data_IF_560994203624
#
_entry.id   IF_560994203624
#
_cell.length_a   1.000
_cell.length_b   1.000
_cell.length_c   1.000
_cell.angle_alpha   90.00
_cell.angle_beta   90.00
_cell.angle_gamma   90.00
#
_symmetry.space_group_name_H-M   'P 1'
#
loop_
_entity.id
_entity.type
_entity.pdbx_description
1 polymer ?
#
# COMPACT_ATOMS: atom_id res chain seq x y z
N UNK A 1 -9.90 -39.63 55.33
CA UNK A 1 -10.04 -40.04 56.86
C UNK A 1 -9.21 -39.86 57.16
N UNK A 2 -9.21 -39.05 58.41
CA UNK A 2 -8.04 -39.05 59.52
C UNK A 2 -7.17 -37.93 58.96
N UNK A 3 -6.84 -36.69 59.37
CA UNK A 3 -6.77 -35.92 60.69
C UNK A 3 -5.40 -36.22 61.54
N UNK A 4 -4.81 -35.23 61.79
CA UNK A 4 -3.40 -34.94 63.38
C UNK A 4 -2.68 -34.72 62.86
N UNK A 5 -1.83 -33.80 63.37
CA UNK A 5 -2.07 -32.81 64.40
C UNK A 5 -0.91 -31.99 64.82
N UNK A 6 -0.89 -30.62 65.26
CA UNK A 6 -0.29 -29.60 65.59
C UNK A 6 0.35 -29.51 66.74
N UNK A 7 2.16 -29.02 66.69
CA UNK A 7 2.25 -28.34 68.12
C UNK A 7 2.78 -29.38 68.72
N UNK A 8 4.75 -28.74 68.88
CA UNK A 8 5.43 -28.62 70.06
C UNK A 8 6.81 -28.50 69.72
N UNK A 9 7.74 -27.73 69.51
CA UNK A 9 8.38 -27.23 70.88
C UNK A 9 8.82 -25.82 70.80
N UNK A 10 8.37 -24.67 71.37
CA UNK A 10 9.36 -23.76 71.50
C UNK A 10 10.20 -23.72 72.84
N UNK A 11 11.39 -22.88 72.79
CA UNK A 11 12.59 -22.28 73.85
C UNK A 11 13.71 -23.60 73.79
N UNK A 12 14.76 -23.11 72.86
CA UNK A 12 16.07 -22.91 72.97
C UNK A 12 16.77 -21.96 72.70
N UNK A 13 16.59 -20.99 72.49
CA UNK A 13 17.48 -19.90 74.07
C UNK A 13 19.00 -19.88 73.37
N UNK A 14 19.54 -18.89 72.83
CA UNK A 14 20.30 -18.42 72.73
C UNK A 14 21.66 -18.82 73.08
N UNK A 15 22.42 -18.28 71.64
CA UNK A 15 24.07 -18.39 71.63
C UNK A 15 24.13 -18.58 70.01
N UNK A 16 24.10 -17.98 69.09
CA UNK A 16 25.60 -17.27 67.96
C UNK A 16 24.68 -15.83 67.26
N UNK A 17 25.35 -14.83 68.12
CA UNK A 17 25.31 -13.91 67.39
C UNK A 17 26.57 -13.92 66.78
N UNK A 18 27.06 -13.26 65.88
CA UNK A 18 28.47 -12.67 65.41
C UNK A 18 28.88 -13.50 63.78
N UNK A 19 27.80 -13.46 62.78
CA UNK A 19 28.22 -13.14 61.51
C UNK A 19 28.52 -11.78 61.02
N UNK A 20 28.87 -11.52 60.79
CA UNK A 20 29.37 -9.79 60.23
C UNK A 20 28.77 -9.98 59.04
N UNK A 21 27.71 -9.01 59.02
CA UNK A 21 27.25 -8.26 57.94
C UNK A 21 28.36 -7.23 56.80
N UNK A 22 28.26 -8.47 55.81
CA UNK A 22 29.01 -7.50 54.01
C UNK A 22 27.79 -7.36 53.76
N UNK A 23 27.56 -6.15 54.21
CA UNK A 23 26.92 -5.05 53.00
C UNK A 23 27.31 -5.13 52.28
N UNK A 24 27.70 -6.28 50.92
CA UNK A 24 27.90 -5.95 49.49
C UNK A 24 27.37 -4.15 49.44
N UNK A 25 28.30 -3.19 49.24
CA UNK A 25 27.63 -1.92 48.34
C UNK A 25 26.57 -2.09 47.16
N UNK A 26 25.53 -1.98 47.15
CA UNK A 26 24.82 -2.39 46.35
C UNK A 26 25.13 -1.30 45.07
N UNK A 27 26.31 -1.16 44.21
CA UNK A 27 26.50 -0.46 43.24
C UNK A 27 25.39 -0.48 42.50
N UNK A 28 24.49 0.33 42.45
CA UNK A 28 23.27 1.18 41.30
C UNK A 28 23.75 0.69 39.90
N UNK A 29 24.06 -0.29 39.46
CA UNK A 29 23.83 -1.16 37.70
C UNK A 29 23.13 0.50 37.04
N UNK A 30 23.68 1.28 36.83
CA UNK A 30 23.27 1.85 36.67
C UNK A 30 22.96 1.25 34.63
N UNK A 31 22.07 2.17 34.22
CA UNK A 31 21.78 1.61 32.50
C UNK A 31 21.66 2.33 31.84
N UNK A 32 22.39 2.41 30.56
CA UNK A 32 22.19 3.07 29.39
C UNK A 32 20.80 3.91 28.93
N UNK A 33 20.79 4.70 29.06
CA UNK A 33 19.13 5.50 28.22
C UNK A 33 19.27 6.02 27.07
N UNK A 34 17.91 6.25 26.66
CA UNK A 34 18.05 6.81 25.13
C UNK A 34 18.15 8.03 24.73
N UNK A 35 18.51 8.56 23.96
CA UNK A 35 18.28 9.41 23.11
C UNK A 35 17.36 9.49 21.78
N UNK A 36 16.61 10.42 21.25
CA UNK A 36 15.94 10.49 20.67
C UNK A 36 15.64 11.80 19.78
N UNK A 37 16.07 12.05 18.55
CA UNK A 37 16.25 13.45 18.19
C UNK A 37 14.48 13.50 17.85
N UNK A 38 14.02 15.01 17.34
CA UNK A 38 12.55 15.84 16.55
C UNK A 38 13.16 16.70 15.79
N UNK A 39 12.98 16.38 14.32
CA UNK A 39 13.66 17.50 13.48
C UNK A 39 12.83 18.59 13.34
N UNK A 40 13.02 19.49 13.72
CA UNK A 40 12.25 20.63 13.07
C UNK A 40 12.33 21.56 12.13
N UNK A 41 12.28 21.71 11.24
CA UNK A 41 12.34 22.33 10.12
C UNK A 41 11.98 24.13 10.19
N UNK A 42 12.81 25.04 9.82
CA UNK A 42 12.46 26.31 10.28
C UNK A 42 12.65 26.62 9.06
N UNK A 43 11.46 27.92 8.49
CA UNK A 43 11.11 28.63 7.19
C UNK A 43 12.08 29.71 7.74
N UNK A 44 12.79 30.26 7.24
CA UNK A 44 13.77 31.90 7.26
C UNK A 44 12.65 32.79 8.26
N UNK A 45 13.02 33.54 8.84
CA UNK A 45 11.78 34.53 9.48
C UNK A 45 11.75 35.72 8.17
N UNK A 46 12.26 35.94 6.93
CA UNK A 46 12.19 37.29 6.06
C UNK A 46 11.20 36.16 4.95
N UNK A 47 10.88 34.87 4.84
CA UNK A 47 10.11 34.47 3.46
C UNK A 47 10.67 34.61 2.38
N UNK A 48 12.08 35.27 1.89
CA UNK A 48 12.53 35.31 0.48
C UNK A 48 12.26 33.69 -0.19
N UNK A 49 12.47 32.50 0.62
CA UNK A 49 12.01 31.58 0.10
C UNK A 49 10.91 30.74 0.34
N UNK A 50 10.12 31.58 -0.64
CA UNK A 50 8.91 30.81 -0.03
C UNK A 50 8.57 28.99 -0.06
N UNK A 51 9.35 28.23 0.51
CA UNK A 51 9.21 26.62 0.53
C UNK A 51 8.60 26.84 1.90
N UNK A 52 7.38 26.33 2.29
CA UNK A 52 6.93 25.52 3.46
C UNK A 52 8.20 24.72 4.11
N UNK A 53 8.73 24.51 5.27
CA UNK A 53 9.34 23.37 5.02
C UNK A 53 8.77 22.27 4.72
N UNK A 54 9.76 21.97 3.57
CA UNK A 54 9.82 20.75 2.71
C UNK A 54 9.63 19.50 3.48
N UNK A 55 8.65 18.40 3.48
CA UNK A 55 8.94 16.94 3.93
C UNK A 55 10.09 16.64 3.51
N UNK A 56 11.13 16.14 4.54
CA UNK A 56 11.97 15.13 4.47
C UNK A 56 12.33 15.00 3.31
N UNK A 57 12.82 14.14 2.75
CA UNK A 57 12.83 13.25 1.27
C UNK A 57 13.35 12.05 2.13
N UNK A 58 12.72 11.19 1.55
CA UNK A 58 11.90 9.80 1.74
C UNK A 58 13.90 9.04 1.57
N UNK A 59 13.84 8.53 2.79
CA UNK A 59 15.20 7.76 2.75
C UNK A 59 16.53 8.61 3.42
N UNK A 60 16.18 9.83 3.78
CA UNK A 60 17.02 10.62 4.39
C UNK A 60 17.90 10.40 6.15
N UNK A 61 18.89 10.64 6.28
CA UNK A 61 19.78 9.70 7.81
C UNK A 61 20.26 11.15 8.46
N UNK A 62 20.31 10.98 9.32
CA UNK A 62 20.89 12.04 10.53
C UNK A 62 22.38 11.79 10.71
N UNK A 63 23.23 12.74 10.06
CA UNK A 63 24.33 12.21 11.29
C UNK A 63 24.59 13.22 11.98
N UNK A 64 24.62 12.97 13.17
CA UNK A 64 25.36 13.71 14.68
C UNK A 64 26.40 13.27 15.28
N UNK A 65 27.27 14.59 15.87
CA UNK A 65 28.18 14.58 16.57
C UNK A 65 28.24 14.93 18.13
N UNK A 66 28.35 14.12 19.47
CA UNK A 66 28.15 14.55 20.25
C UNK A 66 29.06 14.22 21.27
N UNK A 67 29.30 15.49 22.60
CA UNK A 67 30.25 15.43 23.13
C UNK A 67 29.81 15.06 24.84
N UNK A 68 30.59 14.48 25.62
CA UNK A 68 29.90 14.27 27.36
C UNK A 68 30.63 15.84 27.50
N UNK A 69 30.03 15.80 28.95
CA UNK A 69 30.32 17.44 29.75
C UNK A 69 31.93 17.56 30.12
N UNK A 70 32.83 16.13 29.88
CA UNK A 70 34.34 16.67 30.05
C UNK A 70 34.60 17.37 28.49
N UNK A 71 33.55 17.08 26.91
CA UNK A 71 34.21 17.99 26.03
C UNK A 71 34.36 16.91 25.45
N UNK A 72 34.78 15.47 25.74
CA UNK A 72 35.06 14.04 24.89
C UNK A 72 34.31 13.72 23.83
N UNK A 73 34.48 13.54 23.12
CA UNK A 73 33.81 12.64 22.03
C UNK A 73 33.24 11.38 22.21
N UNK A 74 31.87 11.47 22.08
CA UNK A 74 31.32 10.37 22.20
C UNK A 74 30.63 9.90 21.16
N UNK A 75 30.15 10.74 20.31
CA UNK A 75 29.90 10.55 18.86
C UNK A 75 30.58 11.37 17.68
N UNK A 76 31.10 10.53 16.61
CA UNK A 76 31.45 11.70 15.98
C UNK A 76 31.12 11.32 14.74
N UNK A 77 30.01 12.08 13.70
CA UNK A 77 29.14 12.34 13.26
C UNK A 77 28.28 11.06 12.75
N UNK A 78 27.77 10.57 13.80
CA UNK A 78 27.38 9.11 13.57
C UNK A 78 25.86 8.95 13.28
N UNK A 79 25.70 8.29 12.17
CA UNK A 79 24.58 7.75 11.61
C UNK A 79 23.45 7.18 12.24
N UNK A 80 22.48 7.96 11.99
CA UNK A 80 21.19 7.55 12.77
C UNK A 80 19.68 7.82 11.91
N UNK A 81 19.48 6.51 11.56
CA UNK A 81 18.07 6.06 10.52
C UNK A 81 16.60 7.15 11.35
N UNK A 82 16.27 7.91 10.05
CA UNK A 82 15.23 8.65 10.82
C UNK A 82 13.71 7.96 10.12
N UNK A 83 12.81 8.09 11.10
CA UNK A 83 11.48 7.57 10.77
C UNK A 83 10.48 8.47 10.80
N UNK A 84 9.32 8.45 9.76
CA UNK A 84 7.96 9.47 9.80
C UNK A 84 7.39 8.74 11.04
N UNK A 85 6.81 9.55 11.84
CA UNK A 85 5.53 9.54 12.71
C UNK A 85 4.41 10.45 12.61
N UNK A 86 3.44 10.23 11.44
CA UNK A 86 2.83 11.17 11.35
C UNK A 86 3.08 11.91 10.53
N UNK A 87 2.89 13.83 10.99
CA UNK A 87 3.44 14.71 10.15
C UNK A 87 5.14 14.89 10.80
N UNK A 88 5.71 14.01 11.59
CA UNK A 88 6.93 14.38 12.56
C UNK A 88 7.92 13.15 11.77
N UNK A 89 9.04 13.68 11.59
CA UNK A 89 10.23 13.21 11.69
C UNK A 89 11.12 12.91 12.73
N UNK A 90 11.13 11.69 13.34
CA UNK A 90 11.96 11.30 14.42
C UNK A 90 13.16 10.79 14.60
N UNK A 91 14.22 10.46 14.99
CA UNK A 91 14.96 9.58 14.71
C UNK A 91 14.74 8.41 15.70
N UNK A 92 15.86 6.99 14.73
CA UNK A 92 15.68 6.04 15.95
C UNK A 92 16.26 6.42 17.65
N UNK A 93 16.19 5.65 18.60
CA UNK A 93 16.78 5.96 19.47
C UNK A 93 18.40 5.68 19.58
N UNK A 94 18.65 6.56 20.36
CA UNK A 94 20.53 6.53 20.81
C UNK A 94 20.91 6.35 21.98
N UNK A 95 21.68 4.52 21.78
CA UNK A 95 21.13 5.00 23.52
C UNK A 95 22.85 5.36 24.37
N UNK A 96 22.63 6.23 25.33
CA UNK A 96 23.87 6.57 26.11
C UNK A 96 23.85 6.18 27.59
N UNK A 97 24.90 6.53 27.80
CA UNK A 97 25.15 6.06 29.61
C UNK A 97 24.73 7.81 30.38
N UNK A 98 23.98 7.38 31.49
CA UNK A 98 23.20 8.72 31.97
C UNK A 98 24.38 9.67 32.11
N UNK A 99 24.06 11.00 31.91
CA UNK A 99 24.76 12.08 31.79
C UNK A 99 24.55 13.20 30.96
N UNK A 100 25.19 14.40 31.25
CA UNK A 100 25.09 15.80 30.61
C UNK A 100 25.80 15.60 29.21
N UNK A 101 25.53 15.84 28.32
CA UNK A 101 26.34 15.89 26.41
C UNK A 101 25.69 17.37 26.06
N UNK A 102 26.14 16.98 24.73
CA UNK A 102 26.31 18.30 24.00
C UNK A 102 26.17 18.02 22.65
N UNK A 103 25.31 18.30 21.35
CA UNK A 103 25.31 18.19 20.13
C UNK A 103 26.16 19.19 19.91
N UNK A 104 27.42 18.98 18.89
CA UNK A 104 28.02 19.43 18.38
C UNK A 104 27.94 19.67 16.97
N UNK A 105 27.42 19.04 16.05
CA UNK A 105 27.09 18.30 15.14
C UNK A 105 25.87 18.15 14.39
N UNK A 106 24.54 18.74 13.56
CA UNK A 106 23.51 18.25 13.33
C UNK A 106 22.93 18.08 11.85
N UNK A 107 23.41 17.07 10.77
CA UNK A 107 22.93 17.35 9.40
C UNK A 107 21.65 16.05 8.86
N UNK A 108 21.19 16.42 8.35
CA UNK A 108 20.13 15.65 7.53
C UNK A 108 20.65 15.61 6.34
N UNK A 109 21.07 14.56 5.89
CA UNK A 109 21.22 14.07 4.02
C UNK A 109 20.65 12.82 4.00
N UNK A 110 20.59 13.06 1.91
CA UNK A 110 20.07 11.79 1.67
C UNK A 110 21.30 11.47 0.94
N UNK A 111 21.30 11.47 -0.65
CA UNK A 111 22.40 11.80 -1.48
C UNK A 111 23.27 12.61 -1.25
N UNK A 112 22.90 14.08 -0.88
CA UNK A 112 23.16 15.09 -0.40
C UNK A 112 22.92 15.98 1.08
N UNK A 113 24.02 16.77 1.12
CA UNK A 113 23.13 17.85 2.70
C UNK A 113 21.97 18.69 2.07
N UNK A 114 20.68 18.16 2.96
CA UNK A 114 19.48 18.57 2.53
C UNK A 114 18.72 19.48 3.58
N UNK A 115 19.58 19.53 4.84
CA UNK A 115 18.89 20.04 6.26
C UNK A 115 20.26 20.78 7.01
N UNK A 116 20.52 21.14 7.37
CA UNK A 116 21.92 21.45 8.75
C UNK A 116 21.40 22.69 10.16
N UNK A 117 21.83 22.19 11.33
CA UNK A 117 21.87 23.13 12.57
C UNK A 117 22.75 23.83 12.33
N UNK A 118 22.64 25.32 12.24
CA UNK A 118 23.72 26.38 12.16
C UNK A 118 24.49 26.87 13.69
N UNK A 119 25.77 26.87 13.47
CA UNK A 119 26.70 26.87 14.77
C UNK A 119 26.53 28.28 15.36
N UNK A 120 26.25 28.43 16.55
CA UNK A 120 26.55 29.65 17.32
C UNK A 120 27.70 30.84 16.93
N UNK A 121 26.99 31.84 16.29
CA UNK A 121 27.96 32.76 15.65
C UNK A 121 28.15 32.71 13.96
N UNK A 122 27.30 31.15 13.39
CA UNK A 122 27.56 31.43 12.29
C UNK A 122 26.84 32.49 11.25
N UNK A 123 26.36 33.04 10.15
CA UNK A 123 25.52 33.71 9.17
C UNK A 123 24.34 33.48 9.77
N UNK A 124 23.76 32.06 9.33
CA UNK A 124 22.44 31.47 9.72
C UNK A 124 21.92 31.47 10.89
N UNK A 125 22.93 31.57 11.86
CA UNK A 125 22.75 31.21 13.39
C UNK A 125 21.03 31.81 13.79
N UNK A 126 20.84 32.96 13.56
CA UNK A 126 19.89 34.10 13.50
C UNK A 126 18.66 33.59 13.63
N UNK A 127 18.39 32.44 12.43
CA UNK A 127 17.33 32.16 12.16
C UNK A 127 16.71 30.38 12.71
N UNK A 128 17.20 30.03 13.63
CA UNK A 128 17.15 29.45 14.77
C UNK A 128 17.22 30.00 15.93
N UNK A 129 16.07 29.59 16.85
CA UNK A 129 16.33 30.08 18.49
C UNK A 129 17.86 29.25 19.40
N UNK A 130 17.71 28.18 18.74
CA UNK A 130 18.87 26.98 19.52
C UNK A 130 19.64 26.68 18.57
N UNK A 131 20.69 27.69 18.35
CA UNK A 131 21.65 27.07 17.32
C UNK A 131 22.66 26.17 18.42
N UNK A 132 23.51 25.37 17.04
CA UNK A 132 24.31 24.60 17.87
C UNK A 132 25.56 25.41 18.85
N UNK A 133 26.26 24.72 19.56
CA UNK A 133 25.78 23.61 20.34
C UNK A 133 24.80 23.85 21.49
N UNK A 134 24.38 22.21 21.26
CA UNK A 134 22.89 22.25 21.84
C UNK A 134 23.05 21.51 23.24
N UNK A 135 22.92 21.91 24.50
CA UNK A 135 23.01 20.69 25.34
C UNK A 135 21.68 19.97 26.41
N UNK A 136 21.74 18.28 26.61
CA UNK A 136 20.79 17.79 26.88
C UNK A 136 21.13 16.85 27.86
N UNK A 137 20.69 16.22 28.83
CA UNK A 137 20.58 15.25 29.58
C UNK A 137 19.98 13.88 29.59
N UNK A 138 20.85 12.62 29.62
CA UNK A 138 20.57 11.70 29.73
C UNK A 138 20.07 10.80 30.90
N UNK A 139 18.59 10.50 31.32
CA UNK A 139 18.37 9.70 32.69
C UNK A 139 18.96 8.24 32.31
N UNK A 140 18.33 7.45 33.76
CA UNK A 140 19.17 5.98 33.55
C UNK A 140 17.88 5.43 33.82
N UNK A 141 17.84 4.46 32.30
CA UNK A 141 16.68 3.95 31.98
C UNK A 141 15.20 4.68 31.10
N UNK A 142 15.42 5.35 30.77
CA UNK A 142 14.84 6.49 30.32
C UNK A 142 14.88 7.14 29.16
N UNK A 143 13.85 7.41 28.26
CA UNK A 143 13.80 8.06 26.74
C UNK A 143 13.82 9.64 26.66
N UNK A 144 14.77 10.28 26.28
CA UNK A 144 14.53 11.83 26.45
C UNK A 144 14.89 12.51 24.97
N UNK A 145 13.62 12.75 24.14
CA UNK A 145 13.21 13.10 23.18
C UNK A 145 13.61 14.89 22.97
N UNK A 146 14.71 15.29 22.01
CA UNK A 146 14.92 16.67 21.80
C UNK A 146 14.82 17.17 20.31
N UNK A 147 13.84 18.45 20.36
CA UNK A 147 13.98 18.76 19.52
C UNK A 147 14.83 19.43 18.86
N UNK A 148 15.15 19.14 17.92
CA UNK A 148 16.35 19.81 17.06
C UNK A 148 16.28 20.73 15.85
N UNK A 149 16.03 22.06 16.24
CA UNK A 149 15.96 23.12 14.93
C UNK A 149 17.06 23.20 13.35
N UNK A 150 16.49 23.18 12.53
CA UNK A 150 17.55 22.89 11.15
C UNK A 150 17.22 23.60 10.16
N UNK A 151 17.93 24.22 9.52
CA UNK A 151 17.36 25.41 8.13
C UNK A 151 17.62 24.21 7.11
N UNK A 152 17.13 24.77 5.79
CA UNK A 152 17.53 23.67 4.63
C UNK A 152 18.88 24.38 4.19
N UNK A 153 19.69 23.03 3.57
CA UNK A 153 20.07 23.53 2.89
C UNK A 153 20.61 23.48 1.22
N UNK A 154 19.97 24.82 0.30
CA UNK A 154 19.92 25.02 -0.69
C UNK A 154 21.18 25.48 -1.53
N UNK A 155 20.66 25.61 -3.15
CA UNK A 155 21.32 26.93 -3.86
C UNK A 155 21.50 27.76 -3.23
N UNK A 156 23.20 28.35 -3.25
CA UNK A 156 23.52 29.51 -2.03
C UNK A 156 24.07 29.70 -1.08
N UNK A 157 23.71 28.79 -0.05
CA UNK A 157 24.56 28.24 0.69
C UNK A 157 25.64 27.53 0.50
N UNK A 158 26.75 27.90 1.60
CA UNK A 158 27.64 26.88 1.77
C UNK A 158 27.90 26.71 2.98
N UNK A 159 28.71 25.32 3.11
CA UNK A 159 28.69 25.12 4.79
C UNK A 159 29.55 26.05 5.75
N UNK A 160 29.76 26.92 5.43
CA UNK A 160 30.97 27.95 6.05
C UNK A 160 29.25 29.15 6.45
N UNK A 161 28.33 29.26 6.17
CA UNK A 161 26.85 29.96 6.24
C UNK A 161 26.53 29.52 7.45
N UNK A 162 26.61 28.04 7.69
CA UNK A 162 25.86 27.14 8.81
C UNK A 162 27.43 27.35 10.02
N UNK A 163 28.39 27.58 10.05
CA UNK A 163 29.36 27.67 10.61
C UNK A 163 30.65 26.03 10.49
N UNK A 164 30.39 25.46 8.99
CA UNK A 164 30.91 24.35 9.26
C UNK A 164 32.13 24.63 7.97
N UNK A 165 33.21 23.80 8.40
CA UNK A 165 34.31 24.17 7.26
C UNK A 165 33.92 23.11 5.93
N UNK A 166 33.40 22.57 6.05
CA UNK A 166 33.06 21.52 5.33
C UNK A 166 31.89 20.20 5.59
N UNK A 167 31.02 20.12 5.29
CA UNK A 167 30.13 18.90 5.85
C UNK A 167 31.40 17.22 4.99
N UNK A 168 31.73 16.77 6.37
CA UNK A 168 32.62 15.64 6.08
C UNK A 168 31.84 14.45 6.22
N UNK A 169 30.78 14.10 5.84
CA UNK A 169 29.50 13.15 5.71
C UNK A 169 30.16 12.71 4.06
N UNK A 170 30.34 11.50 4.27
CA UNK A 170 30.39 10.91 2.84
C UNK A 170 29.46 10.35 2.78
N UNK A 171 28.45 10.56 2.02
CA UNK A 171 27.22 10.13 1.78
C UNK A 171 27.72 9.31 0.38
N UNK A 172 27.95 8.21 1.05
CA UNK A 172 27.75 6.88 -0.04
C UNK A 172 26.60 7.38 -0.88
N UNK A 173 27.17 7.18 -2.52
CA UNK A 173 25.93 7.38 -3.27
C UNK A 173 24.98 5.85 -2.93
N UNK A 174 24.13 6.34 -2.00
CA UNK A 174 22.90 4.78 -2.45
C UNK A 174 22.97 4.28 -3.52
N UNK A 175 23.20 2.99 -4.04
CA UNK A 175 22.74 2.73 -5.39
C UNK A 175 21.41 2.65 -5.74
N UNK A 176 20.86 3.18 -6.81
CA UNK A 176 19.41 3.50 -7.21
C UNK A 176 19.98 3.40 -8.87
N UNK A 177 18.50 2.72 -8.98
CA UNK A 177 18.88 2.57 -10.80
C UNK A 177 17.08 3.77 -11.06
N UNK A 178 17.05 4.38 -12.66
CA UNK A 178 16.40 4.48 -12.83
C UNK A 178 14.69 4.12 -13.66
N UNK A 179 13.55 4.24 -13.23
CA UNK A 179 12.68 3.23 -13.39
C UNK A 179 11.61 4.11 -14.43
N UNK A 180 11.50 3.26 -15.96
CA UNK A 180 10.52 3.71 -16.80
C UNK A 180 9.03 2.87 -16.96
N UNK A 181 8.14 2.77 -16.59
CA UNK A 181 7.09 1.79 -17.06
C UNK A 181 6.26 2.20 -17.91
N UNK A 182 6.02 1.17 -19.01
CA UNK A 182 5.19 1.58 -20.39
C UNK A 182 3.90 0.85 -19.88
N UNK A 183 3.18 0.79 -20.77
CA UNK A 183 1.72 0.67 -21.48
C UNK A 183 1.40 0.63 -23.03
N UNK A 184 0.87 -0.69 -23.56
CA UNK A 184 0.69 -0.70 -24.91
C UNK A 184 -0.26 0.45 -25.36
N UNK A 185 -0.78 1.39 -25.56
CA UNK A 185 -1.73 1.94 -26.34
C UNK A 185 -1.96 2.18 -27.94
N UNK A 186 -2.57 0.93 -28.82
CA UNK A 186 -2.71 0.93 -30.20
C UNK A 186 -1.46 0.43 -30.11
N UNK A 187 -0.27 0.70 -31.05
CA UNK A 187 1.16 0.87 -31.33
C UNK A 187 1.81 1.25 -30.76
N UNK A 188 1.67 2.02 -29.92
CA UNK A 188 2.34 2.82 -29.40
C UNK A 188 2.71 2.62 -28.03
N UNK A 189 3.72 2.87 -27.17
CA UNK A 189 4.06 2.90 -25.92
C UNK A 189 4.10 3.82 -25.19
N UNK A 190 3.22 4.21 -23.54
CA UNK A 190 2.66 5.32 -22.98
C UNK A 190 3.37 5.51 -21.63
N UNK A 191 4.00 6.22 -21.13
CA UNK A 191 4.51 5.87 -19.74
C UNK A 191 3.22 5.89 -18.99
N UNK A 192 3.39 4.84 -17.83
CA UNK A 192 2.09 4.63 -16.66
C UNK A 192 2.53 4.68 -15.29
N UNK A 193 1.37 4.70 -14.63
CA UNK A 193 1.59 4.36 -13.62
C UNK A 193 1.56 3.16 -12.54
N UNK A 194 2.59 2.45 -12.03
CA UNK A 194 2.35 1.26 -11.47
C UNK A 194 3.10 1.49 -9.55
N UNK A 195 2.26 0.56 -9.36
CA UNK A 195 2.98 -0.08 -7.78
C UNK A 195 4.35 -1.07 -8.13
N UNK A 196 5.26 -0.39 -7.27
CA UNK A 196 6.49 -1.08 -7.57
C UNK A 196 6.93 -1.63 -6.30
N UNK A 197 7.43 -3.05 -6.39
CA UNK A 197 8.50 -3.57 -5.19
C UNK A 197 9.69 -3.94 -5.57
N UNK A 198 10.65 -4.03 -4.60
CA UNK A 198 12.20 -4.75 -4.61
C UNK A 198 11.50 -5.92 -3.44
N UNK A 199 11.69 -7.26 -3.89
CA UNK A 199 11.93 -8.23 -2.97
C UNK A 199 13.42 -8.71 -3.07
N UNK A 200 13.50 -9.27 -1.56
CA UNK A 200 14.90 -10.03 -1.05
C UNK A 200 14.37 -11.06 -0.28
N UNK A 201 14.28 -12.61 -1.12
CA UNK A 201 13.84 -13.75 -1.29
C UNK A 201 12.30 -13.22 -0.75
N UNK A 202 11.54 -13.57 0.51
CA UNK A 202 10.44 -13.09 1.15
C UNK A 202 10.12 -12.07 1.36
N UNK A 203 11.48 -11.34 1.99
CA UNK A 203 10.76 -9.65 2.30
C UNK A 203 11.15 -8.87 1.47
N UNK A 204 9.57 -7.78 1.32
CA UNK A 204 9.73 -6.52 0.49
C UNK A 204 10.57 -5.43 1.66
N UNK A 205 11.55 -5.12 0.62
CA UNK A 205 12.48 -3.86 1.19
C UNK A 205 12.03 -2.72 0.48
N UNK A 206 11.60 -2.65 -0.60
CA UNK A 206 11.17 -1.10 -1.27
C UNK A 206 9.72 -1.39 -1.41
N UNK A 207 8.65 -0.54 -1.34
CA UNK A 207 7.48 -0.37 -1.77
C UNK A 207 7.04 1.25 -2.26
N UNK A 208 6.66 1.21 -3.51
CA UNK A 208 5.84 2.58 -4.10
C UNK A 208 5.30 2.66 -4.77
N UNK A 209 4.08 2.99 -4.84
CA UNK A 209 3.16 4.04 -5.60
C UNK A 209 4.13 4.77 -6.55
N UNK A 210 4.33 4.82 -8.07
CA UNK A 210 5.17 5.31 -8.76
C UNK A 210 3.82 5.77 -9.97
N UNK A 211 3.62 7.48 -9.98
CA UNK A 211 3.21 7.88 -10.99
C UNK A 211 3.74 7.60 -12.36
N UNK A 212 2.98 8.24 -13.31
CA UNK A 212 3.51 8.07 -14.86
C UNK A 212 4.71 8.84 -15.24
N UNK A 213 5.92 8.32 -15.13
CA UNK A 213 6.94 9.22 -15.25
C UNK A 213 8.55 8.24 -15.67
N UNK A 214 9.61 8.39 -15.03
CA UNK A 214 10.53 8.12 -14.72
C UNK A 214 11.45 8.42 -13.07
N UNK A 215 11.14 7.55 -12.19
CA UNK A 215 11.38 7.49 -11.21
C UNK A 215 12.90 6.71 -10.18
N UNK A 216 13.44 7.28 -9.72
CA UNK A 216 14.63 6.27 -9.21
C UNK A 216 14.15 5.88 -7.73
N UNK A 217 14.55 4.81 -7.93
CA UNK A 217 14.48 3.19 -7.25
C UNK A 217 16.01 3.15 -6.22
N UNK A 218 15.71 3.22 -5.09
CA UNK A 218 16.77 3.43 -4.17
C UNK A 218 16.13 2.93 -3.06
N UNK A 219 16.93 1.60 -2.72
CA UNK A 219 17.15 0.77 -1.13
C UNK A 219 18.06 0.27 -0.75
N UNK A 220 17.81 0.01 0.54
CA UNK A 220 18.94 -0.39 1.74
C UNK A 220 19.40 -1.65 1.14
N UNK A 221 20.57 -2.37 0.29
CA UNK A 221 20.57 -4.07 0.12
C UNK A 221 21.79 -4.05 -0.15
N UNK A 222 22.41 -5.22 -0.29
CA UNK A 222 23.60 -5.82 -0.69
C UNK A 222 24.03 -5.52 -2.23
N UNK A 223 24.92 -4.91 -3.05
CA UNK A 223 24.94 -4.96 -4.39
C UNK A 223 25.41 -6.20 -5.10
N UNK A 224 25.77 -7.27 -4.53
CA UNK A 224 25.98 -8.63 -5.06
C UNK A 224 25.20 -9.28 -4.69
N UNK A 225 24.18 -9.53 -4.15
CA UNK A 225 22.70 -10.03 -3.81
C UNK A 225 21.73 -10.15 -5.34
N UNK A 226 21.24 -11.37 -5.48
CA UNK A 226 20.14 -11.27 -6.33
C UNK A 226 18.52 -10.66 -5.38
N UNK A 227 18.12 -9.97 -6.31
CA UNK A 227 16.80 -9.22 -6.15
C UNK A 227 15.46 -9.33 -6.85
N UNK A 228 14.51 -9.09 -6.61
CA UNK A 228 13.49 -8.73 -7.83
C UNK A 228 12.48 -7.94 -7.58
N UNK A 229 12.18 -7.23 -8.76
CA UNK A 229 11.84 -6.17 -9.11
C UNK A 229 9.57 -6.76 -9.81
N UNK A 230 8.96 -6.32 -8.51
CA UNK A 230 7.95 -6.49 -9.09
C UNK A 230 7.20 -5.51 -9.31
N UNK A 231 6.34 -5.40 -10.41
CA UNK A 231 5.70 -4.06 -11.04
C UNK A 231 4.00 -4.41 -11.04
N UNK A 232 2.93 -3.59 -10.27
CA UNK A 232 2.22 -4.43 -10.22
C UNK A 232 1.08 -3.07 -10.54
N UNK A 233 0.21 -3.42 -11.92
CA UNK A 233 -0.88 -2.82 -12.46
C UNK A 233 -2.21 -3.28 -12.58
N UNK A 234 -2.96 -2.27 -11.88
CA UNK A 234 -4.88 -2.97 -12.16
C UNK A 234 -4.79 -3.37 -13.80
N UNK A 235 -4.77 -4.40 -14.35
CA UNK A 235 -5.52 -4.26 -15.72
C UNK A 235 -4.49 -4.79 -16.63
N UNK A 236 -2.90 -5.16 -16.14
CA UNK A 236 -1.66 -5.92 -16.69
C UNK A 236 -1.30 -6.99 -15.91
N UNK A 237 -0.45 -7.99 -16.74
CA UNK A 237 0.27 -8.71 -15.82
C UNK A 237 1.50 -8.33 -14.96
N UNK A 238 1.13 -9.16 -14.06
CA UNK A 238 2.29 -8.69 -12.97
C UNK A 238 3.38 -8.88 -13.56
N UNK A 239 4.27 -8.05 -13.67
CA UNK A 239 5.69 -7.85 -14.23
C UNK A 239 6.96 -7.95 -13.11
N UNK A 240 7.83 -9.38 -13.34
CA UNK A 240 8.74 -9.67 -12.33
C UNK A 240 9.83 -10.05 -13.42
N UNK A 241 11.28 -8.84 -12.89
CA UNK A 241 12.53 -9.23 -13.33
C UNK A 241 13.25 -9.15 -12.52
N UNK A 242 14.06 -10.72 -11.91
CA UNK A 242 15.29 -10.81 -11.21
C UNK A 242 16.15 -9.99 -11.39
N UNK A 243 17.26 -9.57 -10.91
CA UNK A 243 18.60 -8.53 -10.86
C UNK A 243 19.32 -8.73 -9.93
N UNK A 244 20.70 -8.52 -10.07
CA UNK A 244 21.82 -7.97 -9.08
C UNK A 244 22.01 -6.60 -9.15
N UNK A 245 21.75 -5.82 -8.32
CA UNK A 245 22.04 -4.25 -8.79
C UNK A 245 23.33 -4.05 -9.01
N UNK A 246 24.19 -4.37 -8.33
CA UNK A 246 25.52 -4.02 -9.23
C UNK A 246 25.85 -3.62 -10.18
N UNK A 247 25.18 -5.02 -11.35
CA UNK A 247 24.98 -5.28 -12.68
C UNK A 247 24.02 -4.33 -13.89
N UNK A 248 22.95 -4.64 -12.56
CA UNK A 248 21.62 -3.76 -13.28
C UNK A 248 22.29 -2.31 -13.82
N UNK A 249 22.81 -1.45 -11.70
CA UNK A 249 23.40 -0.40 -12.40
C UNK A 249 24.87 -0.01 -13.37
N UNK A 250 25.43 -1.00 -13.56
CA UNK A 250 26.49 -1.21 -14.59
C UNK A 250 26.05 -1.16 -16.21
N UNK A 251 24.87 -2.26 -16.34
CA UNK A 251 24.55 -2.30 -17.60
C UNK A 251 23.74 -1.45 -18.15
N UNK A 252 22.61 -0.84 -17.26
CA UNK A 252 22.11 0.68 -17.96
C UNK A 252 23.14 1.64 -17.89
N UNK A 253 24.16 2.33 -17.04
CA UNK A 253 25.22 3.23 -17.79
C UNK A 253 23.67 4.26 -17.59
N UNK A 254 23.67 4.89 -17.02
CA UNK A 254 22.58 5.73 -16.42
C UNK A 254 21.18 6.33 -17.19
N UNK A 255 20.86 5.33 -17.70
CA UNK A 255 19.82 5.12 -18.75
C UNK A 255 18.55 4.39 -17.77
N UNK A 256 17.26 4.49 -17.92
CA UNK A 256 16.24 4.24 -17.31
C UNK A 256 15.82 2.63 -17.85
N UNK A 257 16.26 1.69 -16.38
CA UNK A 257 15.08 0.49 -16.75
C UNK A 257 13.97 0.39 -17.43
N UNK A 258 13.50 0.26 -18.16
CA UNK A 258 12.56 -0.01 -19.29
C UNK A 258 11.77 -0.99 -19.04
N UNK A 259 10.41 -0.64 -18.29
CA UNK A 259 9.60 -2.13 -18.10
C UNK A 259 8.44 -1.53 -19.00
N UNK A 260 7.83 -2.78 -19.42
CA UNK A 260 6.63 -2.83 -20.49
C UNK A 260 5.91 -3.85 -19.94
N UNK A 261 4.60 -3.10 -19.61
CA UNK A 261 3.21 -3.95 -19.11
C UNK A 261 2.60 -4.86 -20.53
N UNK A 262 2.12 -6.21 -19.73
CA UNK A 262 1.31 -6.89 -20.73
C UNK A 262 -0.27 -6.72 -20.05
N UNK A 263 -1.37 -6.48 -21.51
CA UNK A 263 -2.88 -6.08 -21.05
C UNK A 263 -2.93 -8.05 -20.13
N UNK A 264 -4.05 -7.57 -19.09
CA UNK A 264 -4.64 -8.62 -18.50
C UNK A 264 -5.66 -8.38 -17.71
N UNK A 265 -6.92 -9.75 -17.39
CA UNK A 265 -7.67 -9.43 -16.56
C UNK A 265 -7.28 -9.76 -15.45
N UNK A 266 -7.47 -8.61 -14.25
CA UNK A 266 -6.54 -8.57 -13.32
C UNK A 266 -7.86 -8.82 -12.27
N UNK A 267 -7.55 -9.68 -11.17
CA UNK A 267 -8.62 -9.08 -9.59
C UNK A 267 -7.33 -9.58 -8.58
N UNK A 268 -7.86 -8.97 -7.08
CA UNK A 268 -7.15 -9.15 -5.66
C UNK A 268 -7.66 -10.30 -5.30
N UNK A 269 -7.89 -11.35 -4.75
CA UNK A 269 -8.09 -12.60 -3.95
C UNK A 269 -7.44 -12.47 -2.54
N UNK A 270 -8.55 -12.93 -1.54
CA UNK A 270 -8.18 -13.50 0.06
C UNK A 270 -8.36 -14.65 0.49
N UNK A 271 -7.85 -15.49 0.09
CA UNK A 271 -7.97 -17.06 1.17
C UNK A 271 -6.91 -17.75 1.48
N UNK A 272 -6.87 -18.83 2.61
CA UNK A 272 -5.94 -19.37 3.17
C UNK A 272 -5.41 -20.83 2.41
N UNK A 273 -6.72 -21.20 1.64
CA UNK A 273 -6.61 -22.80 0.67
C UNK A 273 -7.23 -22.54 -0.01
N UNK A 274 -8.24 -22.04 -0.62
CA UNK A 274 -8.69 -22.58 -1.94
C UNK A 274 -9.39 -21.34 -2.59
N UNK A 275 -8.92 -20.45 -3.92
CA UNK A 275 -9.94 -19.75 -4.88
C UNK A 275 -10.03 -20.32 -6.00
N UNK A 276 -11.49 -20.25 -6.50
CA UNK A 276 -11.60 -20.31 -7.43
C UNK A 276 -12.67 -19.65 -8.32
N UNK A 277 -12.64 -19.49 -9.78
CA UNK A 277 -13.79 -18.47 -10.53
C UNK A 277 -14.21 -19.62 -11.62
N UNK A 278 -14.78 -18.96 -12.68
CA UNK A 278 -15.48 -19.69 -14.09
C UNK A 278 -14.75 -18.41 -14.98
N UNK A 279 -14.23 -19.20 -16.18
CA UNK A 279 -14.00 -18.43 -17.28
C UNK A 279 -14.77 -18.74 -18.37
N UNK A 280 -15.66 -18.24 -19.57
CA UNK A 280 -16.67 -18.51 -20.73
C UNK A 280 -15.61 -17.96 -21.71
N UNK A 281 -15.39 -19.04 -22.76
CA UNK A 281 -14.99 -18.29 -24.19
C UNK A 281 -13.93 -19.31 -24.93
N UNK A 282 -13.77 -19.21 -26.17
CA UNK A 282 -12.85 -19.02 -26.80
C UNK A 282 -11.88 -19.67 -27.34
N UNK A 283 -10.31 -19.96 -25.66
CA UNK A 283 -9.30 -19.18 -25.95
C UNK A 283 -8.70 -21.05 -25.58
N UNK A 284 -7.39 -20.80 -26.15
CA UNK A 284 -6.61 -21.48 -26.59
C UNK A 284 -5.56 -21.57 -25.45
N UNK A 285 -4.58 -20.41 -25.60
CA UNK A 285 -3.99 -19.80 -25.33
C UNK A 285 -3.62 -18.46 -23.82
N UNK A 286 -4.36 -19.20 -22.42
CA UNK A 286 -4.50 -18.37 -21.80
C UNK A 286 -3.54 -19.14 -20.86
N UNK A 287 -2.77 -18.02 -19.79
CA UNK A 287 -1.89 -18.34 -18.71
C UNK A 287 -2.50 -17.42 -17.50
N UNK A 288 -2.29 -17.85 -16.10
CA UNK A 288 -2.64 -17.38 -14.91
C UNK A 288 -1.55 -17.35 -14.17
N UNK A 289 -1.39 -16.16 -13.96
CA UNK A 289 -0.12 -15.89 -13.07
C UNK A 289 -1.24 -15.94 -11.45
N UNK A 290 -0.98 -16.97 -10.71
CA UNK A 290 -1.64 -16.58 -9.32
C UNK A 290 -1.22 -15.77 -8.14
N UNK A 291 -0.14 -15.41 -8.29
CA UNK A 291 0.38 -14.10 -7.59
C UNK A 291 1.42 -14.58 -6.45
N UNK A 292 1.42 -16.45 -6.23
CA UNK A 292 2.43 -16.64 -5.37
C UNK A 292 3.50 -17.51 -6.11
N UNK A 293 3.97 -17.27 -7.24
CA UNK A 293 4.89 -17.69 -8.46
C UNK A 293 4.40 -19.12 -8.95
N UNK A 294 3.15 -19.73 -8.70
CA UNK A 294 2.48 -20.57 -9.77
C UNK A 294 1.98 -19.85 -10.99
N UNK A 295 2.34 -20.48 -12.23
CA UNK A 295 1.79 -19.72 -13.40
C UNK A 295 0.88 -20.93 -14.06
N UNK A 296 0.02 -21.09 -14.38
CA UNK A 296 -1.08 -22.06 -14.51
C UNK A 296 -1.35 -22.22 -16.10
N UNK A 297 -1.44 -22.84 -17.19
CA UNK A 297 -1.54 -22.61 -18.22
C UNK A 297 -3.31 -23.28 -18.14
N UNK A 298 -3.84 -22.53 -18.73
CA UNK A 298 -5.61 -22.69 -18.83
C UNK A 298 -5.74 -23.81 -19.91
N UNK A 299 -6.21 -24.87 -19.41
CA UNK A 299 -6.56 -25.65 -20.90
C UNK A 299 -7.80 -25.31 -21.94
N UNK A 300 -7.39 -25.52 -23.05
CA UNK A 300 -8.44 -24.84 -23.97
C UNK A 300 -10.09 -25.41 -23.53
N UNK A 301 -10.53 -23.97 -23.60
CA UNK A 301 -11.89 -23.48 -23.36
C UNK A 301 -12.71 -23.58 -24.74
N UNK A 302 -13.37 -24.85 -24.73
CA UNK A 302 -14.30 -25.41 -25.78
C UNK A 302 -15.88 -24.97 -25.69
N UNK A 303 -15.95 -23.79 -25.81
CA UNK A 303 -17.47 -23.44 -26.00
C UNK A 303 -18.24 -23.55 -24.77
N UNK A 304 -17.54 -23.69 -23.28
CA UNK A 304 -18.28 -23.77 -22.28
C UNK A 304 -17.34 -23.28 -21.23
N UNK A 305 -17.85 -23.54 -19.88
CA UNK A 305 -17.44 -23.29 -18.26
C UNK A 305 -16.17 -23.94 -17.82
N UNK A 306 -15.17 -23.18 -17.75
CA UNK A 306 -13.78 -23.87 -17.14
C UNK A 306 -14.09 -23.26 -15.50
N UNK A 307 -13.96 -24.71 -14.70
CA UNK A 307 -13.68 -24.28 -13.27
C UNK A 307 -12.33 -24.14 -13.50
N UNK A 308 -11.99 -23.04 -12.74
CA UNK A 308 -10.77 -22.80 -12.47
C UNK A 308 -10.32 -22.80 -10.92
N UNK A 309 -9.36 -23.34 -10.51
CA UNK A 309 -9.09 -22.78 -8.73
C UNK A 309 -7.42 -23.24 -9.05
N UNK A 310 -7.03 -22.44 -7.42
CA UNK A 310 -5.75 -22.48 -7.11
C UNK A 310 -5.45 -22.84 -5.66
N UNK A 311 -4.44 -23.15 -4.89
CA UNK A 311 -4.85 -23.35 -3.56
C UNK A 311 -3.46 -22.75 -3.03
N UNK A 312 -3.48 -21.66 -2.10
CA UNK A 312 -2.40 -20.91 -1.48
C UNK A 312 -1.50 -21.79 -0.49
N UNK A 313 -0.59 -21.91 -0.19
CA UNK A 313 0.13 -22.18 0.72
C UNK A 313 0.36 -21.85 1.75
N UNK A 314 -0.18 -20.16 2.12
CA UNK A 314 -0.22 -19.27 3.25
C UNK A 314 -1.28 -18.46 2.83
N UNK A 315 -1.51 -17.98 4.29
CA UNK A 315 -2.84 -16.56 4.38
C UNK A 315 -2.28 -15.36 3.56
N UNK A 316 -3.15 -14.38 3.14
CA UNK A 316 -2.60 -13.11 2.35
C UNK A 316 -3.43 -13.10 1.15
N UNK A 317 -3.29 -11.44 0.71
CA UNK A 317 -3.77 -11.25 -0.79
C UNK A 317 -2.98 -11.42 -1.45
N UNK A 318 -3.31 -11.82 -2.53
CA UNK A 318 -2.78 -12.04 -3.95
C UNK A 318 -3.32 -12.01 -5.22
N UNK A 319 -2.80 -10.99 -5.84
CA UNK A 319 -2.81 -10.44 -7.19
C UNK A 319 -2.69 -11.16 -8.34
N UNK A 320 -3.78 -11.67 -8.69
CA UNK A 320 -4.45 -12.59 -9.86
C UNK A 320 -4.20 -11.75 -11.13
N UNK A 321 -3.33 -12.12 -12.15
CA UNK A 321 -3.26 -12.23 -13.39
C UNK A 321 -3.52 -13.12 -14.67
N UNK A 322 -4.50 -12.51 -15.74
CA UNK A 322 -5.27 -13.62 -16.62
C UNK A 322 -4.51 -13.09 -18.23
N UNK A 323 -3.81 -13.93 -18.53
CA UNK A 323 -3.28 -12.86 -19.62
C UNK A 323 -2.89 -14.01 -20.83
N UNK A 324 -2.67 -13.66 -21.87
CA UNK A 324 -2.77 -14.27 -23.17
C UNK A 324 -3.22 -14.18 -24.64
N UNK A 325 -2.80 -14.66 -25.72
CA UNK A 325 -3.38 -13.78 -27.23
C UNK A 325 -4.95 -13.73 -27.28
N UNK A 326 -5.88 -14.80 -26.28
CA UNK A 326 -7.26 -14.79 -26.38
C UNK A 326 -7.63 -13.95 -25.29
N UNK A 327 -7.34 -13.13 -25.05
CA UNK A 327 -7.84 -12.78 -23.69
C UNK A 327 -9.31 -12.00 -24.20
N UNK A 328 -9.22 -11.56 -25.69
CA UNK A 328 -10.55 -10.80 -26.10
C UNK A 328 -11.41 -11.26 -26.65
N UNK A 329 -11.36 -12.97 -26.35
CA UNK A 329 -12.32 -14.18 -26.75
C UNK A 329 -13.08 -14.00 -25.73
N UNK A 330 -12.78 -14.06 -24.87
CA UNK A 330 -13.40 -14.09 -23.21
C UNK A 330 -14.86 -13.62 -23.03
N UNK A 331 -16.38 -14.25 -23.20
CA UNK A 331 -17.38 -13.32 -23.00
C UNK A 331 -18.29 -13.59 -21.08
N UNK A 332 -17.52 -14.46 -20.49
CA UNK A 332 -18.10 -14.69 -19.66
C UNK A 332 -17.44 -14.99 -18.16
N UNK A 333 -17.91 -14.32 -17.07
CA UNK A 333 -16.89 -14.29 -15.81
C UNK A 333 -17.64 -14.65 -14.21
N UNK A 334 -17.33 -15.78 -13.96
CA UNK A 334 -18.30 -16.16 -12.39
C UNK A 334 -17.85 -16.12 -11.43
N UNK A 335 -17.95 -15.70 -10.04
CA UNK A 335 -17.34 -15.47 -9.11
C UNK A 335 -18.08 -16.35 -8.36
N UNK A 336 -18.14 -17.54 -7.70
CA UNK A 336 -19.24 -18.47 -6.88
C UNK A 336 -18.87 -18.67 -5.69
N UNK A 337 -19.61 -18.20 -4.27
CA UNK A 337 -19.28 -19.13 -2.89
C UNK A 337 -18.05 -17.91 -2.26
N UNK A 338 -17.41 -18.70 -0.92
CA UNK A 338 -15.93 -18.06 -0.79
C UNK A 338 -14.77 -18.38 -1.32
N UNK A 339 -14.54 -19.20 -2.20
CA UNK A 339 -13.75 -19.59 -2.83
C UNK A 339 -13.87 -18.39 -4.45
N UNK A 340 -14.53 -17.61 -4.71
CA UNK A 340 -14.99 -16.67 -5.56
C UNK A 340 -14.49 -15.12 -5.12
N UNK A 341 -13.83 -15.13 -4.07
CA UNK A 341 -13.32 -13.92 -3.66
C UNK A 341 -12.25 -12.95 -4.07
N UNK A 342 -13.34 -12.10 -4.29
CA UNK A 342 -12.50 -10.97 -5.72
C UNK A 342 -12.52 -9.71 -4.57
N UNK A 343 -11.20 -9.20 -4.22
CA UNK A 343 -11.69 -7.54 -3.48
C UNK A 343 -11.42 -6.38 -4.54
N UNK A 344 -10.93 -6.76 -5.66
CA UNK A 344 -10.11 -5.78 -6.51
C UNK A 344 -10.58 -6.89 -7.92
N UNK A 345 -11.20 -5.87 -9.11
CA UNK A 345 -11.40 -6.45 -10.22
C UNK A 345 -11.06 -5.64 -11.38
N UNK A 346 -10.31 -5.88 -12.51
CA UNK A 346 -9.87 -5.06 -13.28
C UNK A 346 -10.44 -5.59 -14.81
N UNK A 347 -11.20 -5.00 -15.96
CA UNK A 347 -12.14 -5.76 -17.03
C UNK A 347 -11.42 -5.10 -18.30
N UNK A 348 -10.64 -4.30 -18.34
CA UNK A 348 -9.80 -3.13 -19.44
C UNK A 348 -9.72 -3.89 -20.77
N UNK A 349 -9.69 -5.28 -20.44
CA UNK A 349 -8.91 -6.27 -22.10
C UNK A 349 -9.67 -7.38 -21.86
N UNK A 350 -10.84 -7.20 -21.70
CA UNK A 350 -12.09 -8.03 -21.69
C UNK A 350 -13.26 -7.80 -22.30
N UNK A 351 -12.91 -7.53 -23.62
CA UNK A 351 -14.07 -6.55 -24.29
C UNK A 351 -15.13 -6.72 -24.82
N UNK A 352 -14.94 -8.63 -25.01
CA UNK A 352 -15.91 -9.26 -25.17
C UNK A 352 -17.01 -9.53 -24.68
N UNK A 353 -16.49 -9.37 -22.92
CA UNK A 353 -17.63 -10.01 -21.97
C UNK A 353 -18.54 -9.41 -21.83
N UNK A 354 -19.61 -10.42 -21.90
CA UNK A 354 -21.12 -10.41 -21.77
C UNK A 354 -21.99 -10.82 -20.45
N UNK A 355 -21.34 -11.52 -19.78
CA UNK A 355 -21.88 -12.24 -18.77
C UNK A 355 -20.56 -12.01 -17.45
N UNK A 356 -21.02 -11.18 -16.66
CA UNK A 356 -20.15 -11.04 -15.34
C UNK A 356 -21.24 -11.82 -14.17
N UNK A 357 -20.86 -12.70 -13.02
CA UNK A 357 -21.63 -12.93 -12.11
C UNK A 357 -20.66 -12.97 -10.82
N UNK A 358 -20.98 -12.69 -9.77
CA UNK A 358 -20.85 -12.42 -8.35
C UNK A 358 -21.36 -12.70 -7.31
N UNK A 359 -21.09 -13.89 -6.75
CA UNK A 359 -22.45 -14.66 -5.67
C UNK A 359 -22.08 -14.65 -4.60
N UNK A 360 -21.93 -14.31 -3.49
CA UNK A 360 -21.59 -15.30 -1.83
C UNK A 360 -19.86 -15.09 -1.98
N UNK A 361 -19.37 -14.27 -2.76
CA UNK A 361 -17.95 -14.23 -2.85
C UNK A 361 -17.45 -12.77 -1.55
N UNK A 362 -16.48 -12.39 -1.60
CA UNK A 362 -15.83 -11.27 -1.49
C UNK A 362 -15.72 -10.21 -2.40
N UNK A 363 -16.20 -9.02 -2.37
CA UNK A 363 -16.88 -8.37 -3.83
C UNK A 363 -15.67 -6.81 -3.67
N UNK A 364 -15.26 -6.17 -4.79
CA UNK A 364 -15.12 -4.41 -4.79
C UNK A 364 -16.47 -4.18 -5.01
N UNK A 365 -15.86 -2.87 -4.00
CA UNK A 365 -17.33 -1.85 -3.78
C UNK A 365 -17.55 -1.04 -5.13
N UNK A 366 -16.64 -1.12 -6.16
CA UNK A 366 -16.92 -0.61 -7.35
C UNK A 366 -16.76 -1.64 -8.34
N UNK A 367 -17.39 -1.84 -9.18
CA UNK A 367 -17.02 -2.90 -10.65
C UNK A 367 -17.46 -1.74 -11.68
N UNK A 368 -15.99 -1.84 -12.88
CA UNK A 368 -16.07 -1.32 -13.72
C UNK A 368 -16.03 -1.59 -15.35
N UNK A 369 -17.59 -1.60 -15.88
CA UNK A 369 -17.82 -2.18 -16.98
C UNK A 369 -17.27 -1.38 -18.46
N UNK A 370 -17.26 -0.82 -17.87
CA UNK A 370 -17.22 1.39 -19.18
C UNK A 370 -15.84 0.60 -20.17
N UNK A 371 -15.15 -0.18 -20.34
CA UNK A 371 -14.34 -1.18 -21.08
C UNK A 371 -14.97 -2.34 -22.21
N UNK A 372 -16.16 -2.59 -21.46
CA UNK A 372 -16.87 -4.02 -21.68
C UNK A 372 -18.30 -3.77 -22.92
N UNK A 373 -18.54 -3.15 -24.19
CA UNK A 373 -19.54 -2.74 -25.11
C UNK A 373 -20.84 -3.92 -24.99
N UNK A 374 -20.23 -4.90 -24.67
CA UNK A 374 -21.11 -6.41 -24.83
C UNK A 374 -21.91 -6.87 -23.96
N UNK A 375 -21.28 -6.03 -22.63
CA UNK A 375 -22.00 -6.34 -21.37
C UNK A 375 -23.47 -6.83 -21.28
N UNK A 376 -24.12 -7.35 -20.70
CA UNK A 376 -25.54 -7.67 -21.43
C UNK A 376 -26.23 -8.66 -19.87
N UNK A 377 -25.49 -9.28 -19.47
CA UNK A 377 -25.99 -10.12 -18.25
C UNK A 377 -25.08 -9.82 -16.80
N UNK A 378 -25.88 -9.13 -15.60
CA UNK A 378 -24.97 -8.95 -14.39
C UNK A 378 -25.34 -9.48 -13.43
N UNK A 379 -25.11 -10.50 -12.90
CA UNK A 379 -25.40 -11.14 -11.57
C UNK A 379 -25.11 -10.73 -10.55
N UNK A 380 -25.58 -10.01 -9.38
CA UNK A 380 -24.60 -9.64 -7.77
C UNK A 380 -25.57 -10.44 -7.16
N UNK A 381 -25.28 -11.40 -6.41
CA UNK A 381 -25.81 -11.78 -5.00
C UNK A 381 -25.08 -11.96 -4.04
N UNK A 382 -25.82 -11.40 -2.35
CA UNK A 382 -24.43 -11.33 -1.33
C UNK A 382 -23.51 -10.79 -1.62
N UNK A 383 -23.28 -9.77 -1.86
CA UNK A 383 -22.35 -8.94 -1.96
C UNK A 383 -21.60 -7.64 -1.97
N UNK A 384 -20.87 -7.07 -1.53
CA UNK A 384 -20.38 -5.83 -0.97
C UNK A 384 -20.56 -4.55 -2.03
N UNK A 385 -20.54 -4.76 -3.49
CA UNK A 385 -20.77 -3.97 -4.61
C UNK A 385 -21.43 -3.23 -4.47
N UNK A 386 -20.94 -1.36 -4.38
CA UNK A 386 -21.86 -0.71 -3.94
C UNK A 386 -22.28 0.22 -5.29
N UNK A 387 -21.62 0.40 -6.29
CA UNK A 387 -21.74 1.21 -7.37
C UNK A 387 -21.16 0.31 -8.50
N UNK A 388 -21.98 0.22 -10.14
CA UNK A 388 -21.43 -0.26 -11.27
C UNK A 388 -21.00 1.05 -12.27
N UNK A 389 -20.07 0.62 -12.38
CA UNK A 389 -20.15 1.76 -14.17
C UNK A 389 -20.17 0.96 -15.47
N UNK A 390 -21.43 1.39 -16.49
CA UNK A 390 -21.23 0.61 -17.43
C UNK A 390 -21.15 1.74 -18.35
N UNK A 391 -20.85 1.07 -19.45
CA UNK A 391 -20.40 2.17 -21.01
C UNK A 391 -22.06 2.74 -21.36
N UNK A 392 -21.87 3.48 -22.42
CA UNK A 392 -22.70 4.43 -22.33
C UNK A 392 -23.70 3.64 -23.04
N UNK A 393 -23.57 2.97 -23.90
CA UNK A 393 -24.66 1.85 -24.51
C UNK A 393 -25.07 0.42 -24.23
N UNK A 394 -24.82 0.17 -23.14
CA UNK A 394 -25.16 -0.97 -22.19
C UNK A 394 -25.90 -1.84 -22.77
N UNK A 395 -25.90 -2.87 -23.73
CA UNK A 395 -26.68 -3.89 -24.34
C UNK A 395 -27.60 -4.50 -23.08
N UNK A 396 -27.66 -4.21 -21.77
CA UNK A 396 -28.39 -4.82 -20.78
C UNK A 396 -29.62 -5.68 -21.31
N UNK A 397 -29.81 -7.31 -20.80
CA UNK A 397 -30.75 -7.48 -21.12
C UNK A 397 -31.00 -8.68 -19.86
N UNK A 398 -30.03 -8.62 -18.82
CA UNK A 398 -30.41 -9.62 -17.63
C UNK A 398 -29.63 -8.86 -16.83
N UNK A 399 -30.40 -8.59 -15.58
CA UNK A 399 -29.81 -7.66 -14.33
C UNK A 399 -30.27 -8.36 -13.11
N UNK A 400 -29.51 -9.10 -12.37
CA UNK A 400 -30.06 -9.60 -11.41
C UNK A 400 -29.23 -9.25 -9.80
N UNK A 401 -29.23 -8.33 -9.31
CA UNK A 401 -28.75 -7.92 -8.03
C UNK A 401 -29.73 -8.03 -7.26
N UNK A 402 -29.10 -8.92 -6.21
CA UNK A 402 -29.95 -9.59 -5.18
C UNK A 402 -28.93 -9.66 -3.66
N UNK A 403 -29.68 -9.31 -2.70
CA UNK A 403 -28.79 -8.87 -1.42
C UNK A 403 -27.77 -8.14 -1.28
N UNK A 404 -27.73 -6.82 -2.28
CA UNK A 404 -27.05 -5.57 -1.88
C UNK A 404 -26.71 -5.17 -0.78
N UNK A 405 -25.55 -4.72 -0.44
CA UNK A 405 -25.60 -4.26 0.98
C UNK A 405 -24.89 -2.66 0.45
N UNK A 406 -25.49 -1.40 0.50
CA UNK A 406 -24.68 -0.79 0.28
C UNK A 406 -24.84 0.02 -0.99
N UNK A 407 -25.57 -0.64 -1.93
CA UNK A 407 -26.15 -0.29 -3.53
C UNK A 407 -26.57 1.00 -3.38
N UNK A 408 -26.10 2.14 -3.78
CA UNK A 408 -27.21 3.52 -3.59
C UNK A 408 -28.07 3.99 -4.80
N UNK A 409 -29.08 4.60 -3.62
CA UNK A 409 -29.80 5.37 -5.21
C UNK A 409 -29.35 5.68 -6.61
N UNK A 410 -28.82 6.13 -6.30
CA UNK A 410 -27.67 7.07 -7.69
C UNK A 410 -27.66 5.99 -9.10
N UNK A 411 -26.83 4.82 -8.02
CA UNK A 411 -25.83 3.84 -8.81
C UNK A 411 -27.46 3.06 -9.47
N UNK A 412 -28.11 2.23 -8.52
CA UNK A 412 -29.61 1.80 -9.07
C UNK A 412 -29.75 2.52 -9.68
N UNK A 413 -30.40 3.58 -9.85
CA UNK A 413 -31.23 4.44 -10.95
C UNK A 413 -30.31 4.43 -12.30
N UNK A 414 -28.98 4.28 -12.21
CA UNK A 414 -28.54 4.54 -13.65
C UNK A 414 -28.22 3.47 -14.32
N UNK A 415 -28.02 2.06 -13.40
CA UNK A 415 -28.55 0.92 -14.02
C UNK A 415 -30.05 0.63 -14.73
N UNK A 416 -30.96 0.90 -14.01
CA UNK A 416 -32.61 1.03 -14.59
C UNK A 416 -32.30 1.82 -15.78
N UNK A 417 -31.87 3.16 -15.61
CA UNK A 417 -32.04 4.25 -16.88
C UNK A 417 -30.91 3.40 -18.11
N UNK A 418 -29.71 2.96 -17.79
CA UNK A 418 -29.34 2.40 -19.02
C UNK A 418 -29.68 1.17 -19.56
N UNK A 419 -30.56 0.43 -18.86
CA UNK A 419 -31.24 -0.70 -19.25
C UNK A 419 -32.72 -0.24 -20.13
N UNK A 420 -33.37 1.22 -19.44
CA UNK A 420 -34.42 1.61 -19.85
C UNK A 420 -33.89 1.92 -21.60
N UNK A 421 -32.85 2.58 -21.48
CA UNK A 421 -32.65 3.90 -22.68
C UNK A 421 -32.24 2.37 -23.67
N UNK A 422 -31.69 1.56 -23.59
CA UNK A 422 -31.81 0.33 -24.21
C UNK A 422 -32.50 -0.07 -25.25
N UNK A 423 -33.38 -0.59 -24.27
CA UNK A 423 -34.77 -1.53 -24.32
C UNK A 423 -35.51 0.06 -25.46
N UNK A 424 -35.87 0.60 -25.18
CA UNK A 424 -36.47 1.79 -25.70
C UNK A 424 -35.43 1.88 -27.46
N UNK A 425 -33.96 2.53 -27.62
CA UNK A 425 -33.92 2.78 -28.62
C UNK A 425 -33.57 1.37 -30.09
N UNK A 426 -33.45 -0.06 -29.22
CA UNK A 426 -33.55 -0.89 -30.01
C UNK A 426 -34.92 -1.89 -30.29
N UNK A 427 -36.14 -1.69 -29.38
CA UNK A 427 -37.48 -2.06 -28.92
C UNK A 427 -36.68 -3.78 -28.85
N UNK A 428 -35.80 -3.71 -27.85
CA UNK A 428 -35.66 -4.84 -26.83
C UNK A 428 -37.01 -5.22 -25.63
N UNK A 429 -37.12 -6.62 -26.24
CA UNK A 429 -38.49 -7.47 -26.00
C UNK A 429 -38.18 -8.27 -24.61
N UNK A 430 -38.80 -8.69 -23.35
CA UNK A 430 -38.64 -9.86 -22.97
C UNK A 430 -37.45 -10.08 -22.17
N UNK A 431 -36.73 -8.51 -21.97
CA UNK A 431 -35.75 -8.64 -20.87
C UNK A 431 -35.71 -9.03 -18.63
N UNK A 432 -34.99 -9.19 -18.52
CA UNK A 432 -34.60 -9.72 -17.15
C UNK A 432 -34.42 -8.46 -16.03
N UNK A 433 -35.08 -7.96 -14.78
CA UNK A 433 -34.45 -7.17 -13.88
C UNK A 433 -34.93 -7.88 -12.43
N UNK A 434 -34.24 -8.30 -11.75
CA UNK A 434 -33.99 -8.77 -10.26
C UNK A 434 -33.31 -8.27 -9.50
N UNK A 435 -34.48 -7.15 -9.04
CA UNK A 435 -33.68 -6.11 -8.10
C UNK A 435 -34.29 -6.07 -6.48
N UNK A 436 -33.36 -7.53 -5.64
CA UNK A 436 -34.23 -7.57 -4.36
C UNK A 436 -33.39 -7.88 -3.68
N UNK A 437 -33.52 -7.21 -2.08
CA UNK A 437 -32.77 -7.06 -0.86
C UNK A 437 -33.16 -8.30 0.13
N UNK A 438 -33.75 -9.21 -0.36
CA UNK A 438 -34.22 -10.71 0.13
C UNK A 438 -34.58 -11.79 -0.93
N UNK A 439 -34.03 -13.04 -0.60
CA UNK A 439 -33.79 -13.99 -1.81
C UNK A 439 -35.42 -14.57 -1.76
N UNK A 440 -36.39 -14.14 -3.01
CA UNK A 440 -37.54 -14.46 -3.44
C UNK A 440 -38.74 -13.35 -2.67
N UNK A 441 -37.83 -11.97 -2.11
CA UNK A 441 -38.53 -10.96 -0.97
C UNK A 441 -39.22 -9.97 -2.46
N UNK A 442 -40.18 -9.47 -2.03
CA UNK A 442 -41.03 -8.20 -2.74
C UNK A 442 -40.41 -6.73 -2.82
N UNK A 443 -38.90 -6.43 -1.93
CA UNK A 443 -38.66 -5.18 -1.75
C UNK A 443 -37.54 -4.74 -2.26
N UNK A 444 -37.28 -3.86 -2.89
CA UNK A 444 -36.39 -3.60 -3.55
C UNK A 444 -34.71 -3.31 -2.78
N UNK A 445 -33.71 -3.62 -3.82
CA UNK A 445 -32.27 -3.10 -3.59
C UNK A 445 -32.29 -1.82 -3.27
N UNK A 446 -31.73 -1.10 -2.44
CA UNK A 446 -31.59 0.29 -2.05
C UNK A 446 -32.60 0.92 -1.67
N UNK A 447 -32.36 1.28 0.10
CA UNK A 447 -33.16 1.77 0.86
C UNK A 447 -32.89 3.27 1.25
N UNK A 448 -33.22 4.30 1.17
CA UNK A 448 -34.62 4.76 0.51
C UNK A 448 -35.05 4.20 -1.23
N UNK A 449 -35.59 4.09 -1.25
CA UNK A 449 -36.63 3.54 -2.87
C UNK A 449 -35.61 4.80 -4.17
N UNK A 450 -35.29 4.60 -5.15
CA UNK A 450 -35.03 5.05 -6.48
C UNK A 450 -36.15 6.02 -6.46
N UNK A 451 -35.55 7.04 -7.29
CA UNK A 451 -35.90 8.41 -7.43
C UNK A 451 -37.20 7.94 -9.09
N UNK A 452 -38.15 8.93 -8.15
CA UNK A 452 -39.44 8.48 -9.32
C UNK A 452 -39.39 8.07 -10.76
N UNK A 453 -38.75 9.09 -11.65
CA UNK A 453 -38.21 8.93 -12.75
C UNK A 453 -38.08 7.25 -13.13
N UNK A 454 -36.56 6.62 -12.38
CA UNK A 454 -36.69 5.14 -12.11
C UNK A 454 -37.61 4.42 -12.22
N UNK A 455 -38.81 4.29 -11.42
CA UNK A 455 -40.22 3.96 -11.15
C UNK A 455 -40.98 3.97 -12.48
N UNK A 456 -40.64 4.86 -13.07
CA UNK A 456 -41.72 5.15 -14.20
C UNK A 456 -41.12 4.09 -15.97
N UNK A 457 -39.43 4.50 -15.30
CA UNK A 457 -39.15 3.75 -16.67
C UNK A 457 -38.91 2.31 -16.37
N UNK A 458 -39.43 1.66 -15.02
CA UNK A 458 -39.52 0.25 -14.82
C UNK A 458 -40.38 -0.28 -14.80
N UNK A 459 -41.36 0.48 -14.74
CA UNK A 459 -43.19 0.64 -15.12
C UNK A 459 -43.31 0.30 -16.57
N UNK A 460 -42.20 1.26 -17.56
CA UNK A 460 -42.44 1.39 -19.38
C UNK A 460 -41.63 0.05 -19.28
N UNK A 461 -40.92 -0.31 -18.76
CA UNK A 461 -40.18 -1.86 -19.10
C UNK A 461 -41.00 -2.78 -19.43
N UNK A 462 -41.67 -3.09 -18.32
CA UNK A 462 -42.89 -4.28 -18.06
C UNK A 462 -43.68 -3.89 -18.57
N UNK A 463 -44.56 -2.10 -19.07
CA UNK A 463 -46.06 -2.74 -18.98
C UNK A 463 -46.08 -2.64 -21.12
N UNK A 464 -44.83 -2.04 -21.46
CA UNK A 464 -44.66 -1.49 -22.97
C UNK A 464 -43.49 -2.56 -23.77
N UNK A 465 -42.62 -3.33 -22.72
CA UNK A 465 -41.59 -3.90 -23.14
C UNK A 465 -41.51 -5.35 -22.68
N UNK A 466 -42.69 -5.73 -22.17
CA UNK A 466 -43.01 -7.16 -21.95
C UNK A 466 -41.77 -7.79 -20.75
N UNK A 467 -40.47 -6.28 -20.29
CA UNK A 467 -39.98 -6.98 -19.37
C UNK A 467 -40.07 -7.70 -17.79
N UNK A 468 -39.50 -8.61 -17.54
CA UNK A 468 -40.06 -9.30 -16.03
C UNK A 468 -38.95 -8.66 -14.82
N UNK A 469 -39.83 -7.84 -14.39
CA UNK A 469 -39.90 -6.79 -13.25
C UNK A 469 -39.96 -7.50 -12.02
N UNK A 470 -39.01 -7.34 -11.19
CA UNK A 470 -39.25 -7.98 -9.77
C UNK A 470 -38.37 -7.20 -8.97
N UNK A 471 -39.54 -6.55 -8.07
CA UNK A 471 -38.95 -5.58 -6.91
C UNK A 471 -40.77 -4.75 -6.80
N UNK A 472 -40.81 -4.57 -5.41
CA UNK A 472 -42.15 -3.99 -5.09
C UNK A 472 -42.22 -2.61 -6.54
N UNK A 473 -43.20 -2.36 -7.03
CA UNK A 473 -43.43 -1.34 -8.47
C UNK A 473 -44.74 -0.63 -8.08
N UNK A 474 -45.14 -1.16 -7.19
CA UNK A 474 -47.09 -0.80 -6.92
C UNK A 474 -47.11 0.25 -6.93
#
# INVERSE_FOLDING_TARGET
MKKVSWFFCLSMLACAMLFPSCQEDEKSSVRPGDVRFAIRPQSGKDGIAGRKASALPSGATLYVSVVNAAGEVVYDLKEVTLINVGDNVISQPLSLEPGNYTITEFIVADSQVSYATPKQGSPLAQWVDDPLPVPFTVYDDDVTELGVEVLPFTDGYTPEDFGYVSFNITVAPFPYFKLSVFKPEGETLVLTAAHAYVVDGVDTIYSQSLPAGTHDIAFIGNMERPYELVLVQPGYRKYTRPFILQDLVADLAGDPLTATLEQAFTFVTRWGNDVAFRVHGPATDLLIDWGDHHVQPISAIRDGTNHIGHSYGREGQFFVSIYGSDLSSLYGLEFYYGDGSALEVTLDHVPALRQFAMSFADTPGVIDFSHNPQISSIELSVSDVKKIILPEHAPLHDVSLVYQTGFSQVSLGEIIHATYVHAVANNVQGGWLYLTDTPYGSSLIAYPYPAEQAFQELRTLRDSYGWEVWGYID
#
